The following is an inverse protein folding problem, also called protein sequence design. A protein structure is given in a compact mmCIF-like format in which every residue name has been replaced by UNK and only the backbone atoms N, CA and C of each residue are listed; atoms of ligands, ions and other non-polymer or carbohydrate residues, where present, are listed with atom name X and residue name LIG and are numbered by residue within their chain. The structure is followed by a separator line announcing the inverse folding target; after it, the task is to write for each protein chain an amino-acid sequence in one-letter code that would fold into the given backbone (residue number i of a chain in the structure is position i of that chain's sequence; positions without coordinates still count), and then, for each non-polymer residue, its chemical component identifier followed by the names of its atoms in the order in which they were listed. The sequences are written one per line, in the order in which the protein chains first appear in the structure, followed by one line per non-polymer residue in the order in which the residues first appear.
data_IF_337570530905
#
_entry.id   IF_337570530905
#
_cell.length_a   1.000
_cell.length_b   1.000
_cell.length_c   1.000
_cell.angle_alpha   90.00
_cell.angle_beta   90.00
_cell.angle_gamma   90.00
#
_symmetry.space_group_name_H-M   'P 1'
#
loop_
_entity.id
_entity.type
_entity.pdbx_description
1 polymer ?
#
# COMPACT_ATOMS: atom_id res chain seq x y z
N UNK A 1 0.24 -10.08 -3.10
CA UNK A 1 -0.49 -8.80 -2.74
C UNK A 1 0.29 -8.65 -1.20
N UNK A 2 1.33 -7.71 -0.97
CA UNK A 2 1.82 -7.98 0.58
C UNK A 2 0.65 -6.15 1.70
N UNK A 3 0.82 -6.59 2.43
CA UNK A 3 -0.27 -5.58 3.46
C UNK A 3 0.68 -5.39 4.32
N UNK A 4 1.27 -3.82 4.71
CA UNK A 4 1.97 -3.92 5.84
C UNK A 4 1.57 -2.71 6.93
N UNK A 5 0.72 -3.06 8.34
CA UNK A 5 0.55 -2.15 8.86
C UNK A 5 1.26 -0.79 9.51
N UNK A 6 1.01 0.17 9.73
CA UNK A 6 1.98 1.15 9.99
C UNK A 6 1.82 1.41 11.58
N UNK A 7 3.06 2.00 12.42
CA UNK A 7 2.85 2.41 13.76
C UNK A 7 3.66 3.62 12.97
N UNK A 8 4.23 4.46 14.70
CA UNK A 8 5.02 5.48 14.78
C UNK A 8 6.49 5.52 15.38
N UNK A 9 7.42 5.98 14.68
CA UNK A 9 8.91 5.97 15.49
C UNK A 9 8.72 6.73 16.75
N UNK A 10 9.41 6.77 17.83
CA UNK A 10 9.99 7.61 18.54
C UNK A 10 9.76 8.75 18.56
N UNK A 11 10.03 9.39 17.09
CA UNK A 11 10.21 11.08 16.88
C UNK A 11 9.20 11.41 16.09
N UNK A 12 8.12 9.94 16.18
CA UNK A 12 6.52 10.42 15.21
C UNK A 12 6.47 10.29 13.73
N UNK A 13 7.32 9.96 13.15
CA UNK A 13 7.77 9.63 11.51
C UNK A 13 6.81 7.95 11.52
N UNK A 14 6.32 8.12 10.76
CA UNK A 14 5.42 6.53 9.94
C UNK A 14 6.53 5.61 9.85
N UNK A 15 5.97 4.60 10.73
CA UNK A 15 6.78 3.38 10.26
C UNK A 15 5.99 2.04 10.53
N UNK A 16 6.90 0.89 9.54
CA UNK A 16 5.78 -0.69 9.11
C UNK A 16 6.13 -1.03 10.39
N UNK A 17 4.88 -2.05 10.53
CA UNK A 17 5.07 -2.79 12.38
C UNK A 17 5.60 -4.19 11.48
N UNK A 18 6.31 -5.01 12.57
CA UNK A 18 7.36 -6.02 12.06
C UNK A 18 6.01 -7.20 11.46
N UNK A 19 4.52 -7.27 11.49
CA UNK A 19 3.88 -8.24 10.74
C UNK A 19 3.21 -7.87 9.84
N UNK A 20 2.49 -8.81 8.78
CA UNK A 20 1.63 -8.04 8.15
C UNK A 20 0.86 -9.44 7.22
N UNK A 21 0.18 -8.73 5.94
CA UNK A 21 -0.44 -10.29 5.29
C UNK A 21 0.53 -10.58 3.70
N UNK A 22 1.19 -11.64 3.63
CA UNK A 22 1.40 -12.11 2.27
C UNK A 22 0.40 -12.97 2.36
N UNK A 23 -0.25 -12.32 0.47
CA UNK A 23 -1.61 -13.36 0.21
C UNK A 23 -1.48 -12.76 -1.22
N UNK A 24 -2.10 -14.37 -1.98
CA UNK A 24 -2.58 -14.36 -3.16
C UNK A 24 -4.14 -14.72 -3.84
N UNK A 25 -4.63 -13.34 -3.51
CA UNK A 25 -6.10 -13.70 -4.07
C UNK A 25 -5.99 -13.70 -5.23
N UNK A 26 -7.13 -14.37 -5.49
CA UNK A 26 -7.71 -14.05 -7.11
C UNK A 26 -7.61 -12.62 -7.30
N UNK A 27 -6.81 -12.44 -8.50
CA UNK A 27 -7.67 -11.01 -8.96
C UNK A 27 -8.71 -10.17 -8.95
N UNK A 28 -9.53 -10.97 -9.61
CA UNK A 28 -11.49 -10.80 -9.59
C UNK A 28 -12.14 -10.65 -8.14
N UNK A 29 -10.97 -11.16 -7.27
CA UNK A 29 -12.03 -11.43 -5.95
C UNK A 29 -11.62 -10.28 -5.16
N UNK A 30 -12.66 -8.85 -5.58
CA UNK A 30 -12.32 -7.90 -4.80
C UNK A 30 -12.69 -7.33 -3.60
N UNK A 31 -13.97 -7.99 -3.12
CA UNK A 31 -14.35 -8.08 -1.79
C UNK A 31 -13.23 -8.69 -1.10
N UNK A 32 -12.73 -9.61 -1.25
CA UNK A 32 -11.41 -10.72 -0.35
C UNK A 32 -10.05 -9.70 -0.27
N UNK A 33 -9.72 -8.88 -1.30
CA UNK A 33 -8.83 -7.98 -1.03
C UNK A 33 -8.99 -6.84 -0.16
N UNK A 34 -10.43 -6.43 -0.18
CA UNK A 34 -10.82 -5.43 0.25
C UNK A 34 -11.23 -5.71 2.18
N UNK A 35 -11.02 -7.10 2.25
CA UNK A 35 -11.09 -7.54 3.47
C UNK A 35 -9.69 -7.53 4.05
N UNK A 36 -8.73 -8.11 2.91
CA UNK A 36 -7.28 -8.09 3.75
C UNK A 36 -6.54 -6.84 3.94
N UNK A 37 -7.36 -5.98 3.12
CA UNK A 37 -6.64 -4.34 2.71
C UNK A 37 -7.23 -3.73 4.52
N UNK A 38 -8.11 -3.64 4.41
CA UNK A 38 -9.11 -3.65 6.21
C UNK A 38 -8.61 -4.00 7.28
N UNK A 39 -7.89 -5.81 7.02
CA UNK A 39 -7.28 -5.68 8.21
C UNK A 39 -5.73 -5.38 8.41
N UNK A 40 -5.23 -4.77 7.22
CA UNK A 40 -3.95 -4.49 7.98
C UNK A 40 -4.03 -2.82 7.91
N UNK A 41 -5.28 -2.47 7.68
CA UNK A 41 -5.27 -0.78 8.10
C UNK A 41 -6.37 -0.88 9.31
N UNK A 42 -6.94 -1.43 9.91
CA UNK A 42 -7.68 -1.62 11.42
C UNK A 42 -6.41 -1.90 12.14
N UNK A 43 -5.18 -2.91 11.48
CA UNK A 43 -3.77 -2.97 12.38
C UNK A 43 -3.39 -1.83 11.90
N UNK A 44 -3.59 -0.88 12.28
CA UNK A 44 -2.19 0.18 11.65
C UNK A 44 -3.03 1.34 12.94
N UNK A 45 -2.14 2.10 13.29
CA UNK A 45 -2.04 3.03 14.87
C UNK A 45 -1.53 4.16 14.74
N UNK A 46 -1.17 4.56 16.11
CA UNK A 46 -0.50 6.23 16.13
C UNK A 46 0.80 5.22 17.42
N UNK A 47 0.94 4.36 17.65
CA UNK A 47 1.33 3.61 18.83
C UNK A 47 3.02 3.85 18.36
N UNK A 48 3.60 4.58 19.07
CA UNK A 48 5.48 4.24 19.31
C UNK A 48 5.68 2.47 19.08
N UNK A 49 6.41 1.75 17.91
CA UNK A 49 7.11 0.99 17.91
C UNK A 49 8.07 1.04 18.58
N UNK A 50 8.35 0.37 20.03
CA UNK A 50 9.20 0.44 20.49
C UNK A 50 10.36 -0.35 19.93
N UNK A 51 9.90 -1.69 20.46
CA UNK A 51 10.88 -3.08 19.47
C UNK A 51 10.86 -3.04 17.75
N UNK A 52 11.94 -2.44 17.25
CA UNK A 52 12.32 -2.96 16.08
C UNK A 52 12.93 -4.60 15.58
N UNK A 53 12.21 -4.63 14.63
CA UNK A 53 12.99 -6.10 14.24
C UNK A 53 14.09 -6.18 13.74
N UNK A 54 15.07 -6.92 13.87
CA UNK A 54 16.56 -6.85 13.37
C UNK A 54 16.46 -7.31 11.70
N UNK A 55 15.53 -8.34 11.48
CA UNK A 55 14.68 -8.57 9.72
C UNK A 55 14.37 -7.53 9.37
N UNK A 56 15.09 -6.52 8.33
CA UNK A 56 14.74 -5.99 7.23
C UNK A 56 13.78 -6.40 6.64
N UNK A 57 12.22 -5.65 6.35
CA UNK A 57 10.97 -5.32 5.54
C UNK A 57 11.35 -6.17 4.09
N UNK A 58 12.14 -5.75 3.56
CA UNK A 58 12.43 -6.23 1.89
C UNK A 58 12.88 -8.09 2.05
N UNK A 59 13.34 -8.57 3.01
CA UNK A 59 13.82 -9.57 3.72
C UNK A 59 12.71 -10.56 4.07
N UNK A 60 11.86 -9.94 4.92
CA UNK A 60 10.99 -10.54 5.66
C UNK A 60 9.71 -10.68 4.73
N UNK A 61 9.05 -9.59 3.68
CA UNK A 61 7.89 -9.71 3.63
C UNK A 61 7.85 -9.94 1.60
N UNK A 62 9.12 -9.57 1.06
CA UNK A 62 9.66 -9.63 -0.14
C UNK A 62 10.11 -10.59 -0.44
N UNK A 63 11.07 -11.37 0.41
CA UNK A 63 12.38 -12.42 -0.15
C UNK A 63 13.42 -11.52 -0.60
N UNK A 64 13.76 -10.23 -1.02
CA UNK A 64 14.64 -9.54 -1.96
C UNK A 64 15.49 -9.08 -0.59
N UNK A 65 17.06 -8.87 -1.42
CA UNK A 65 18.47 -8.45 -0.55
C UNK A 65 18.23 -7.20 -0.75
N UNK A 66 17.64 -6.45 -1.15
CA UNK A 66 17.41 -4.97 -0.99
C UNK A 66 15.91 -4.01 -0.55
N UNK A 67 15.41 -3.37 -0.01
CA UNK A 67 14.79 -2.54 -0.22
C UNK A 67 14.68 -1.81 -1.68
N UNK A 68 15.69 -1.87 -2.61
CA UNK A 68 15.58 -1.09 -3.95
C UNK A 68 14.93 -2.00 -4.91
N UNK A 69 15.52 -3.47 -4.64
CA UNK A 69 14.76 -4.49 -5.15
C UNK A 69 13.05 -4.64 -4.82
N UNK A 70 12.26 -4.40 -3.94
CA UNK A 70 11.05 -4.23 -3.25
C UNK A 70 10.69 -2.92 -4.64
N UNK A 71 11.26 -1.74 -4.24
CA UNK A 71 10.70 -0.63 -5.46
C UNK A 71 11.18 -0.88 -6.58
N UNK A 72 11.81 -1.68 -6.68
CA UNK A 72 12.04 -1.84 -8.70
C UNK A 72 10.83 -2.79 -9.25
N UNK A 73 10.89 -4.33 -8.71
CA UNK A 73 9.66 -5.32 -8.71
C UNK A 73 7.90 -4.69 -8.92
N UNK A 74 7.48 -3.80 -7.40
CA UNK A 74 6.66 -3.77 -6.73
C UNK A 74 5.95 -2.51 -7.12
N UNK A 75 4.55 -2.59 -7.27
CA UNK A 75 3.50 -1.19 -7.17
C UNK A 75 3.38 -1.42 -5.94
N UNK A 76 2.94 -0.01 -5.71
CA UNK A 76 2.51 0.24 -4.13
C UNK A 76 1.29 1.35 -4.18
N UNK A 77 -0.02 0.62 -3.55
CA UNK A 77 -0.92 1.61 -2.74
C UNK A 77 -0.62 1.71 -2.02
N UNK A 78 -1.11 3.72 -1.25
CA UNK A 78 -1.44 3.87 -0.09
C UNK A 78 -1.94 4.14 0.43
N UNK A 79 -3.21 3.13 1.22
CA UNK A 79 -4.14 3.55 1.87
C UNK A 79 -3.88 4.58 3.33
N UNK A 80 -4.36 5.57 3.24
CA UNK A 80 -4.58 5.87 4.81
C UNK A 80 -6.37 7.03 4.99
N UNK A 81 -6.35 7.14 6.41
CA UNK A 81 -7.13 7.89 6.98
C UNK A 81 -7.04 9.27 8.02
N UNK A 82 -6.70 10.25 7.55
CA UNK A 82 -6.26 11.69 7.94
C UNK A 82 -7.93 12.44 7.96
N UNK A 83 -7.94 13.17 9.76
CA UNK A 83 -8.58 14.20 9.62
C UNK A 83 -10.20 13.97 8.99
N UNK A 84 -10.21 12.59 9.00
CA UNK A 84 -12.07 11.95 8.84
C UNK A 84 -12.19 11.61 7.47
N UNK A 85 -10.72 11.43 6.63
CA UNK A 85 -11.11 11.16 5.18
C UNK A 85 -10.66 10.20 5.17
N UNK A 86 -10.82 9.28 4.49
CA UNK A 86 -10.10 7.66 3.60
C UNK A 86 -9.50 7.81 2.28
N UNK A 87 -8.22 8.07 2.30
CA UNK A 87 -7.53 8.15 0.60
C UNK A 87 -6.95 7.15 0.29
N UNK A 88 -7.01 6.59 -0.90
CA UNK A 88 -5.87 5.67 -1.50
C UNK A 88 -4.98 6.34 -2.43
N UNK A 89 -3.55 6.43 -2.63
CA UNK A 89 -2.56 6.57 -3.34
C UNK A 89 -2.10 5.80 -4.23
N UNK A 90 -1.85 6.05 -5.20
CA UNK A 90 -1.08 4.88 -6.29
C UNK A 90 0.54 5.33 -6.69
N UNK A 91 1.07 4.94 -5.96
CA UNK A 91 2.69 5.10 -5.69
C UNK A 91 3.87 5.12 -7.01
N UNK A 92 4.73 5.70 -7.42
CA UNK A 92 5.81 4.77 -8.33
C UNK A 92 6.56 5.09 -7.99
N UNK A 93 7.91 4.19 -8.57
CA UNK A 93 8.86 3.62 -7.94
C UNK A 93 9.98 4.78 -8.75
N UNK A 94 10.82 5.26 -7.35
CA UNK A 94 11.65 6.08 -7.36
C UNK A 94 13.21 5.55 -6.56
N UNK A 95 13.94 5.01 -7.32
CA UNK A 95 15.21 4.63 -6.67
C UNK A 95 15.10 3.89 -5.56
N UNK A 96 15.64 4.04 -4.51
CA UNK A 96 15.18 3.26 -3.33
C UNK A 96 13.77 3.92 -1.94
N UNK A 97 12.80 4.33 -2.92
CA UNK A 97 11.56 4.76 -2.19
C UNK A 97 10.59 4.82 -2.90
N UNK A 98 9.33 4.86 -2.76
CA UNK A 98 7.98 5.32 -3.28
C UNK A 98 7.61 6.53 -3.33
N UNK A 99 7.31 7.04 -4.47
CA UNK A 99 6.34 8.59 -4.78
C UNK A 99 5.32 8.72 -5.19
N UNK A 100 4.55 9.86 -5.21
CA UNK A 100 3.41 9.79 -5.87
C UNK A 100 3.41 9.88 -6.95
N UNK A 101 2.63 8.94 -8.08
CA UNK A 101 2.71 8.51 -9.14
C UNK A 101 1.44 9.64 -9.56
N UNK A 102 1.73 10.53 -10.72
CA UNK A 102 1.22 11.60 -11.06
C UNK A 102 0.88 11.03 -12.71
N UNK A 103 -0.70 11.51 -13.20
CA UNK A 103 -1.01 11.53 -14.98
C UNK A 103 -0.34 12.33 -15.72
N UNK A 104 -0.93 11.94 -16.70
CA UNK A 104 -0.47 12.45 -17.94
C UNK A 104 -0.37 14.23 -17.59
N UNK A 105 -1.46 14.33 -16.74
CA UNK A 105 -1.53 16.12 -16.42
C UNK A 105 -0.61 17.11 -15.10
N UNK A 106 -0.05 15.68 -14.70
CA UNK A 106 0.56 16.23 -13.66
C UNK A 106 -0.01 16.15 -12.19
N UNK A 107 -1.23 15.17 -12.21
CA UNK A 107 -1.84 15.50 -10.87
C UNK A 107 -1.59 14.32 -10.28
N UNK A 108 -1.44 13.92 -9.03
CA UNK A 108 -1.44 13.00 -8.54
C UNK A 108 -2.82 11.98 -8.46
N UNK A 109 -2.53 10.80 -8.69
CA UNK A 109 -3.43 9.49 -8.59
C UNK A 109 -3.70 8.89 -7.47
N UNK A 110 -4.90 9.84 -6.52
CA UNK A 110 -5.29 9.36 -5.44
C UNK A 110 -6.62 9.15 -5.92
N UNK A 111 -7.61 8.69 -4.75
CA UNK A 111 -9.03 8.65 -4.62
C UNK A 111 -9.34 9.01 -2.77
N UNK A 112 -10.29 9.72 -3.32
CA UNK A 112 -10.69 10.09 -1.51
C UNK A 112 -12.27 9.70 -1.56
N UNK A 113 -12.29 8.44 -0.46
CA UNK A 113 -13.42 7.91 -0.38
C UNK A 113 -14.40 9.36 0.35
N UNK A 114 -15.98 9.21 0.25
CA UNK A 114 -16.89 10.19 0.64
C UNK A 114 -16.82 9.57 1.86
N UNK A 115 -17.14 8.27 2.56
CA UNK A 115 -17.19 8.04 3.88
C UNK A 115 -15.87 6.53 3.80
N UNK A 116 -16.63 6.13 4.71
CA UNK A 116 -15.55 4.92 5.06
C UNK A 116 -16.22 3.89 3.69
N UNK A 117 -15.27 3.24 3.15
CA UNK A 117 -15.52 2.27 2.18
C UNK A 117 -16.01 0.96 2.74
N UNK A 118 -17.05 0.41 1.43
CA UNK A 118 -16.71 -1.07 1.96
C UNK A 118 -15.77 -2.24 1.75
N UNK A 119 -15.66 -3.21 2.05
CA UNK A 119 -14.41 -4.43 1.61
C UNK A 119 -14.71 -4.00 -0.01
N UNK A 120 -15.68 -4.62 -0.99
CA UNK A 120 -16.09 -4.60 -1.91
C UNK A 120 -15.45 -3.24 -2.34
N UNK A 121 -15.90 -2.36 -2.35
CA UNK A 121 -15.61 -0.89 -2.80
C UNK A 121 -13.82 -0.39 -2.64
N UNK A 122 -13.52 -0.77 -1.48
CA UNK A 122 -12.11 -0.67 -1.42
C UNK A 122 -11.43 -1.44 -2.01
N UNK A 123 -11.62 -2.76 -2.37
CA UNK A 123 -10.95 -3.71 -3.30
C UNK A 123 -11.15 -3.35 -4.98
N UNK A 124 -12.06 -2.95 -5.34
CA UNK A 124 -12.66 -2.73 -6.57
C UNK A 124 -11.58 -1.44 -6.70
N UNK A 125 -11.32 0.05 -5.92
CA UNK A 125 -10.66 0.76 -6.24
C UNK A 125 -8.97 0.63 -6.41
N UNK A 126 -8.89 -0.59 -5.58
CA UNK A 126 -7.53 -0.42 -5.44
C UNK A 126 -7.13 -1.31 -6.68
N UNK A 127 -7.77 -2.02 -7.17
CA UNK A 127 -7.63 -3.38 -8.34
C UNK A 127 -8.17 -2.28 -9.62
N UNK A 128 -8.59 -1.29 -10.06
CA UNK A 128 -8.46 -0.29 -10.47
C UNK A 128 -7.56 0.80 -10.59
N UNK A 129 -6.91 0.93 -9.69
CA UNK A 129 -5.72 1.60 -9.51
C UNK A 129 -4.23 0.72 -10.41
N UNK A 130 -4.23 -0.15 -10.27
CA UNK A 130 -3.58 -1.41 -10.47
C UNK A 130 -3.48 -1.41 -12.13
N UNK A 131 -4.97 -1.68 -12.22
CA UNK A 131 -4.82 -1.95 -13.67
C UNK A 131 -4.38 -0.81 -14.44
N UNK A 132 -4.79 0.35 -13.74
CA UNK A 132 -4.36 1.63 -14.85
C UNK A 132 -2.90 1.97 -14.67
N UNK A 133 -2.23 1.43 -13.36
CA UNK A 133 -0.65 1.43 -13.54
C UNK A 133 -0.40 0.24 -14.54
N UNK A 134 -0.56 -0.88 -14.72
CA UNK A 134 -0.51 -1.94 -15.61
C UNK A 134 -0.67 -1.53 -16.80
N UNK A 135 -1.72 -0.76 -17.52
CA UNK A 135 -1.82 -0.31 -18.72
C UNK A 135 -0.58 0.84 -19.04
N UNK A 136 -0.81 1.36 -17.62
CA UNK A 136 0.28 2.57 -18.14
C UNK A 136 2.14 2.13 -18.57
N UNK A 137 2.44 1.39 -17.66
CA UNK A 137 3.67 0.49 -18.23
C UNK A 137 3.75 -0.04 -19.04
N UNK A 138 2.31 -0.43 -19.85
CA UNK A 138 2.06 -1.34 -21.50
C UNK A 138 2.33 -2.65 -20.96
N UNK A 139 2.10 -3.17 -19.87
CA UNK A 139 1.64 -4.53 -19.41
C UNK A 139 0.48 -5.39 -20.15
N UNK A 140 -0.52 -4.27 -20.08
CA UNK A 140 -1.79 -5.27 -20.54
C UNK A 140 -2.50 -3.73 -21.43
N UNK A 141 -3.49 -4.23 -22.39
CA UNK A 141 -3.50 -3.02 -23.06
C UNK A 141 -5.39 -2.32 -23.20
#
# INVERSE_FOLDING_TARGET
MVIIPSGRSEIGLIRAKNYGIIAYPNKKDFEKIGEMIYWGFNESDDKVIEHLSNIKIEKRFYNCSSYRKVTNEYNEIWLEFFKGIYSISLLKKDGDTFVAFEDENKEAVEYIFSEKPTALELGTKVMEMFEYRERYDGLIE
#
